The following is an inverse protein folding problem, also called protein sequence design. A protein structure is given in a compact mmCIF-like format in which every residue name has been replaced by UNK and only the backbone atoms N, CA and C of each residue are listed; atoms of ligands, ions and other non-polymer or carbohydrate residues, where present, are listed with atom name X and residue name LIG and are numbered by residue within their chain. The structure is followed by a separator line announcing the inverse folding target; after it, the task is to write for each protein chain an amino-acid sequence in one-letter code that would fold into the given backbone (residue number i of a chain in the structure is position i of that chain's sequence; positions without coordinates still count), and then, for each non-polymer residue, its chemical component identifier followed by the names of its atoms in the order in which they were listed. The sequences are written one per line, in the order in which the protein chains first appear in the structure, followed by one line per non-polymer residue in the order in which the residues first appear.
data_IF_891763338713
#
_entry.id   IF_891763338713
#
_cell.length_a   1.000
_cell.length_b   1.000
_cell.length_c   1.000
_cell.angle_alpha   90.00
_cell.angle_beta   90.00
_cell.angle_gamma   90.00
#
_symmetry.space_group_name_H-M   'P 1'
#
loop_
_entity.id
_entity.type
_entity.pdbx_description
1 polymer ?
#
# COMPACT_ATOMS: atom_id res chain seq x y z
N UNK A 1 -8.61 5.80 17.45
CA UNK A 1 -8.50 4.03 17.09
C UNK A 1 -7.61 3.93 15.93
N UNK A 2 -7.03 2.80 15.93
CA UNK A 2 -6.10 1.91 15.07
C UNK A 2 -6.92 1.11 14.16
N UNK A 3 -6.84 1.74 12.80
CA UNK A 3 -7.92 0.99 11.95
C UNK A 3 -7.03 0.00 10.66
N UNK A 4 -6.66 -1.34 11.30
CA UNK A 4 -5.53 -2.01 10.73
C UNK A 4 -6.53 -3.01 10.13
N UNK A 5 -7.72 -3.01 10.25
CA UNK A 5 -8.10 -3.90 9.97
C UNK A 5 -8.76 -4.33 8.40
N UNK A 6 -8.11 -5.35 7.58
CA UNK A 6 -8.09 -5.17 5.88
C UNK A 6 -8.11 -7.12 5.33
N UNK A 7 -8.66 -7.17 4.09
CA UNK A 7 -8.64 -8.28 3.53
C UNK A 7 -7.31 -8.12 2.78
N UNK A 8 -6.35 -9.03 2.70
CA UNK A 8 -5.58 -9.33 1.12
C UNK A 8 -5.27 -10.60 0.60
N UNK A 9 -5.61 -10.89 -0.21
CA UNK A 9 -5.24 -12.34 -0.63
C UNK A 9 -4.75 -11.97 -2.57
N UNK A 10 -4.67 -13.35 -3.07
CA UNK A 10 -4.26 -13.44 -4.64
C UNK A 10 -5.76 -14.32 -5.06
N UNK A 11 -6.56 -14.36 -4.48
CA UNK A 11 -8.27 -15.04 -4.58
C UNK A 11 -9.09 -14.21 -5.78
N UNK A 12 -9.91 -14.78 -6.58
CA UNK A 12 -10.55 -13.95 -7.62
C UNK A 12 -11.91 -13.60 -7.18
N UNK A 13 -11.65 -13.07 -5.20
CA UNK A 13 -13.34 -13.09 -4.67
C UNK A 13 -13.21 -11.05 -4.51
N UNK A 14 -13.00 -10.84 -5.79
CA UNK A 14 -12.92 -9.13 -5.59
C UNK A 14 -13.89 -8.25 -5.03
N UNK A 15 -14.97 -9.07 -4.45
CA UNK A 15 -16.09 -8.30 -3.71
C UNK A 15 -15.42 -7.89 -2.13
N UNK A 16 -14.66 -9.45 -1.98
CA UNK A 16 -14.11 -9.15 -0.36
C UNK A 16 -13.37 -8.37 -0.18
N UNK A 17 -12.26 -7.67 -0.77
CA UNK A 17 -11.86 -6.34 -1.01
C UNK A 17 -12.50 -5.47 -0.57
N UNK A 18 -13.51 -5.23 -1.34
CA UNK A 18 -14.32 -3.92 -0.87
C UNK A 18 -15.44 -3.61 0.05
N UNK A 19 -16.20 -5.11 0.67
CA UNK A 19 -16.79 -5.26 1.66
C UNK A 19 -15.90 -4.91 2.77
N UNK A 20 -14.81 -5.58 2.72
CA UNK A 20 -13.92 -5.27 4.34
C UNK A 20 -13.41 -4.43 4.20
N UNK A 21 -12.66 -3.94 2.91
CA UNK A 21 -11.69 -2.80 3.06
C UNK A 21 -12.11 -1.47 3.16
N UNK A 22 -13.18 -1.52 2.32
CA UNK A 22 -14.17 -0.09 1.95
C UNK A 22 -15.56 -0.06 2.82
N UNK A 23 -16.34 -0.89 3.02
CA UNK A 23 -17.66 -0.90 3.51
C UNK A 23 -17.36 -1.11 4.81
N UNK A 24 -16.25 -1.61 5.31
CA UNK A 24 -15.82 -1.76 7.03
C UNK A 24 -15.46 -0.64 7.20
N UNK A 25 -15.01 0.32 6.76
CA UNK A 25 -14.31 1.80 7.10
C UNK A 25 -15.51 2.45 7.37
N UNK A 26 -16.11 1.97 6.10
CA UNK A 26 -17.75 3.95 6.00
C UNK A 26 -18.72 2.98 7.07
N UNK A 27 -18.69 1.68 7.06
CA UNK A 27 -19.06 1.12 8.80
C UNK A 27 -18.96 1.87 9.99
N UNK A 28 -17.32 1.70 10.33
CA UNK A 28 -16.61 2.33 11.23
C UNK A 28 -17.05 3.89 11.96
N UNK A 29 -17.31 4.50 10.45
CA UNK A 29 -17.38 5.92 10.99
C UNK A 29 -18.72 6.03 10.79
N UNK A 30 -19.97 5.11 10.11
CA UNK A 30 -21.32 5.63 10.61
C UNK A 30 -21.39 4.88 11.78
N UNK A 31 -20.92 3.67 12.92
CA UNK A 31 -21.11 3.77 14.05
C UNK A 31 -20.31 4.92 15.29
N UNK A 32 -19.30 5.33 14.56
CA UNK A 32 -18.65 6.32 15.27
C UNK A 32 -19.60 7.85 15.55
N UNK A 33 -20.66 8.05 13.96
CA UNK A 33 -21.70 9.24 14.36
C UNK A 33 -22.64 8.74 14.81
N UNK A 34 -23.56 7.97 14.31
CA UNK A 34 -24.97 7.03 15.12
C UNK A 34 -25.04 7.01 16.24
N UNK A 35 -23.87 6.90 17.05
CA UNK A 35 -23.61 6.47 18.41
C UNK A 35 -22.93 7.95 19.51
N UNK A 36 -22.50 8.86 18.91
CA UNK A 36 -22.19 9.65 19.33
C UNK A 36 -20.79 10.20 19.86
N UNK A 37 -20.10 8.73 19.66
CA UNK A 37 -18.54 8.38 20.15
C UNK A 37 -17.65 9.48 20.15
N UNK A 38 -17.03 9.53 20.98
CA UNK A 38 -16.25 10.41 21.45
C UNK A 38 -14.61 10.02 20.81
N UNK A 39 -14.07 9.68 19.62
CA UNK A 39 -13.17 9.80 19.10
C UNK A 39 -12.00 10.95 19.34
N UNK A 40 -11.00 10.47 19.59
CA UNK A 40 -9.92 12.02 19.25
C UNK A 40 -9.30 11.76 18.08
N UNK A 41 -9.38 10.41 17.38
CA UNK A 41 -8.31 10.19 16.21
C UNK A 41 -8.20 8.94 15.64
N UNK A 42 -8.86 8.78 14.27
CA UNK A 42 -8.63 7.82 13.27
C UNK A 42 -7.18 7.24 12.89
N UNK A 43 -6.63 6.26 12.99
CA UNK A 43 -5.43 6.08 12.03
C UNK A 43 -5.69 5.24 11.49
N UNK A 44 -5.41 5.02 10.16
CA UNK A 44 -6.08 4.07 8.53
C UNK A 44 -4.54 3.49 7.96
N UNK A 45 -4.38 2.27 8.39
CA UNK A 45 -3.45 1.49 7.55
C UNK A 45 -4.31 1.61 5.94
N UNK A 46 -3.36 2.15 5.30
CA UNK A 46 -3.49 2.28 3.89
C UNK A 46 -2.14 1.50 3.44
N UNK A 47 -1.64 1.63 2.14
CA UNK A 47 -0.98 0.85 1.61
C UNK A 47 0.02 1.66 0.12
N UNK A 48 1.80 1.10 0.17
CA UNK A 48 2.10 1.86 -1.08
C UNK A 48 1.36 1.60 -2.49
N UNK A 49 0.66 0.09 -2.48
CA UNK A 49 0.11 -0.32 -3.50
C UNK A 49 -1.24 0.47 -4.35
N UNK A 50 -1.46 1.86 -3.73
CA UNK A 50 -2.04 2.80 -4.48
C UNK A 50 -1.24 3.41 -5.17
N UNK A 51 0.02 3.25 -5.59
CA UNK A 51 0.80 3.89 -6.35
C UNK A 51 0.96 3.16 -7.58
N UNK A 52 0.30 2.52 -7.32
CA UNK A 52 0.71 1.60 -8.90
C UNK A 52 1.78 0.65 -9.15
N UNK A 53 2.60 1.15 -10.02
CA UNK A 53 4.23 0.74 -10.40
C UNK A 53 4.97 2.02 -10.11
N UNK A 54 4.22 3.28 -9.63
CA UNK A 54 5.23 4.10 -8.51
C UNK A 54 5.35 5.63 -9.59
N UNK A 55 6.68 6.06 -9.46
CA UNK A 55 7.19 7.55 -9.64
C UNK A 55 8.70 6.88 -10.28
N UNK A 56 8.72 7.48 -11.64
CA UNK A 56 10.21 7.02 -12.49
C UNK A 56 10.67 8.67 -13.35
N UNK A 57 11.69 8.00 -13.91
CA UNK A 57 11.56 9.71 -14.63
C UNK A 57 12.56 8.94 -16.37
N UNK A 58 11.89 9.75 -17.33
CA UNK A 58 12.34 9.19 -18.31
C UNK A 58 13.43 10.62 -18.72
N UNK A 59 14.58 10.12 -19.26
CA UNK A 59 15.47 11.19 -19.82
C UNK A 59 14.99 11.91 -20.62
N UNK A 60 13.91 12.18 -21.52
CA UNK A 60 13.47 12.47 -22.67
C UNK A 60 11.74 13.44 -22.21
N UNK A 61 11.70 13.17 -21.55
CA UNK A 61 10.18 13.43 -21.16
C UNK A 61 9.64 13.49 -19.30
N UNK A 62 11.17 13.39 -18.85
CA UNK A 62 10.72 13.81 -17.36
C UNK A 62 10.14 12.83 -16.46
N UNK A 63 9.18 13.58 -15.61
CA UNK A 63 8.53 12.39 -14.31
C UNK A 63 7.56 11.61 -15.24
N UNK A 64 7.32 10.50 -15.02
CA UNK A 64 6.73 9.55 -15.82
C UNK A 64 5.69 8.85 -14.32
N UNK A 65 4.64 8.36 -14.51
CA UNK A 65 3.96 7.52 -13.97
C UNK A 65 3.55 6.19 -15.13
N UNK A 66 4.04 5.26 -15.15
CA UNK A 66 3.92 4.11 -15.99
C UNK A 66 2.53 3.27 -15.98
N UNK A 67 1.69 2.88 -16.76
CA UNK A 67 0.80 1.67 -16.37
C UNK A 67 1.56 0.42 -16.26
N UNK A 68 0.31 -0.71 -15.78
CA UNK A 68 1.38 -2.14 -15.68
C UNK A 68 1.91 -2.53 -16.91
N UNK A 69 2.71 -3.26 -16.72
CA UNK A 69 3.74 -3.78 -17.84
C UNK A 69 2.50 -4.63 -18.55
N UNK A 70 2.26 -4.67 -20.06
CA UNK A 70 1.74 -5.62 -20.79
C UNK A 70 2.42 -7.10 -21.03
N UNK A 71 1.30 -7.80 -21.49
CA UNK A 71 1.12 -9.25 -22.02
C UNK A 71 2.93 -9.50 -22.66
N UNK A 72 2.51 -8.46 -23.78
CA UNK A 72 3.67 -8.75 -25.08
C UNK A 72 4.98 -8.31 -24.59
N UNK A 73 5.11 -6.89 -23.59
CA UNK A 73 6.23 -6.95 -22.82
C UNK A 73 6.67 -7.22 -21.95
N UNK A 74 5.89 -8.26 -21.18
CA UNK A 74 6.65 -9.66 -20.30
C UNK A 74 7.15 -10.91 -21.04
N UNK A 75 6.16 -11.19 -22.22
CA UNK A 75 6.63 -12.20 -23.06
C UNK A 75 8.14 -12.33 -24.38
N UNK A 76 8.07 -10.96 -24.24
CA UNK A 76 9.51 -10.13 -24.71
C UNK A 76 10.82 -10.30 -23.66
N UNK A 77 10.70 -10.41 -22.23
CA UNK A 77 11.11 -10.47 -21.07
C UNK A 77 11.58 -9.08 -20.88
N UNK A 78 10.83 -8.04 -21.49
CA UNK A 78 11.15 -6.75 -21.02
C UNK A 78 10.37 -6.20 -19.65
N UNK A 79 11.30 -6.56 -18.21
CA UNK A 79 10.53 -6.80 -16.95
C UNK A 79 10.74 -5.83 -15.91
N UNK A 80 11.13 -4.24 -16.38
CA UNK A 80 11.22 -2.93 -16.16
C UNK A 80 9.85 -1.94 -16.69
N UNK A 81 8.91 -1.22 -15.74
CA UNK A 81 8.44 -0.51 -16.53
C UNK A 81 9.03 0.13 -17.75
N UNK A 82 8.52 1.18 -18.99
CA UNK A 82 9.25 1.80 -19.82
C UNK A 82 8.07 3.13 -19.98
N UNK A 83 9.05 4.09 -20.49
CA UNK A 83 8.01 5.15 -20.78
C UNK A 83 7.35 5.31 -21.74
N UNK A 84 5.66 5.85 -21.55
CA UNK A 84 4.38 5.68 -22.34
C UNK A 84 4.35 6.22 -23.07
N UNK A 85 5.73 7.26 -23.52
CA UNK A 85 5.16 8.45 -24.29
C UNK A 85 6.38 8.36 -25.56
N UNK A 86 7.57 7.71 -25.23
CA UNK A 86 8.99 6.94 -26.39
C UNK A 86 9.43 5.46 -26.16
N UNK A 87 8.44 4.74 -25.30
CA UNK A 87 9.18 3.27 -24.97
C UNK A 87 10.45 2.70 -24.56
N UNK A 88 11.22 4.15 -24.16
CA UNK A 88 12.63 3.96 -23.70
C UNK A 88 12.81 3.59 -21.81
N UNK A 89 14.03 3.71 -21.70
CA UNK A 89 13.85 3.23 -19.87
C UNK A 89 13.94 4.36 -19.23
N UNK A 90 13.28 3.85 -17.99
CA UNK A 90 12.73 4.69 -16.99
C UNK A 90 13.74 4.34 -15.55
N UNK A 91 14.04 5.27 -14.86
CA UNK A 91 14.75 5.49 -14.13
C UNK A 91 14.14 5.68 -12.58
N UNK A 92 13.18 4.79 -11.46
CA UNK A 92 13.03 4.48 -10.52
C UNK A 92 13.29 6.05 -9.85
N UNK A 93 12.32 6.81 -9.20
CA UNK A 93 12.47 7.69 -8.57
C UNK A 93 11.67 7.41 -6.61
N UNK A 94 12.00 8.45 -5.63
CA UNK A 94 10.56 8.46 -5.01
C UNK A 94 9.65 8.56 -5.11
N UNK A 95 8.71 7.92 -4.72
CA UNK A 95 7.23 8.32 -5.11
C UNK A 95 6.63 9.00 -3.52
N UNK A 96 6.35 10.43 -3.96
CA UNK A 96 5.59 11.14 -2.65
C UNK A 96 3.74 11.00 -2.57
N UNK A 97 3.46 11.34 -1.84
CA UNK A 97 2.02 11.05 -1.72
C UNK A 97 1.19 11.70 -2.42
N UNK A 98 1.57 12.54 -3.83
CA UNK A 98 0.54 13.05 -4.93
C UNK A 98 -0.40 12.75 -5.64
N UNK A 99 0.57 11.65 -6.19
CA UNK A 99 -0.29 10.77 -7.36
C UNK A 99 -0.19 9.50 -6.77
N UNK A 100 -1.61 8.99 -6.99
CA UNK A 100 -1.78 7.48 -7.22
C UNK A 100 -2.53 6.84 -8.23
N UNK A 101 -1.83 5.71 -8.42
CA UNK A 101 -2.71 4.88 -9.71
C UNK A 101 -2.98 3.30 -9.21
N UNK A 102 -4.15 3.21 -8.29
CA UNK A 102 -4.02 2.04 -8.48
C UNK A 102 -4.70 0.85 -8.95
N UNK A 103 -3.84 0.02 -9.36
CA UNK A 103 -4.44 -1.25 -10.38
C UNK A 103 -4.65 -2.09 -10.36
N UNK A 104 -5.26 -2.45 -9.03
CA UNK A 104 -5.87 -4.23 -8.74
C UNK A 104 -6.76 -3.86 -7.36
N UNK A 105 -7.49 -4.57 -7.41
CA UNK A 105 -8.95 -4.75 -6.49
C UNK A 105 -8.65 -3.78 -4.89
N UNK A 106 -7.40 -4.73 -4.39
CA UNK A 106 -6.86 -4.40 -3.39
C UNK A 106 -6.31 -2.77 -3.39
N UNK A 107 -5.83 -2.86 -4.12
CA UNK A 107 -5.19 -0.81 -4.14
C UNK A 107 -6.39 -0.33 -4.20
N UNK A 108 -7.23 -0.61 -5.42
CA UNK A 108 -8.16 0.31 -4.58
C UNK A 108 -9.17 0.52 -4.04
N UNK A 109 -9.24 -0.86 -3.03
CA UNK A 109 -10.13 -0.91 -1.70
C UNK A 109 -9.52 0.06 -0.86
N UNK A 110 -8.02 -0.28 -0.81
CA UNK A 110 -6.93 0.56 0.20
C UNK A 110 -7.45 1.73 -0.14
N UNK A 111 -7.30 2.59 -1.16
CA UNK A 111 -7.21 4.24 -1.86
C UNK A 111 -8.93 4.72 -1.41
N UNK A 112 -9.89 3.88 -1.17
CA UNK A 112 -11.33 3.83 -1.10
C UNK A 112 -11.51 3.84 0.40
N UNK A 113 -11.05 3.13 1.16
CA UNK A 113 -10.88 2.79 2.71
C UNK A 113 -10.13 4.44 3.14
N UNK A 114 -9.07 4.73 2.15
CA UNK A 114 -8.02 6.47 2.84
C UNK A 114 -9.07 7.48 2.61
N UNK A 115 -9.49 7.45 1.00
CA UNK A 115 -10.81 7.88 0.89
C UNK A 115 -11.96 8.60 1.88
N UNK A 116 -12.47 7.45 2.03
CA UNK A 116 -13.29 7.37 2.86
C UNK A 116 -12.80 8.25 4.22
N UNK A 117 -12.29 7.71 5.12
CA UNK A 117 -11.69 8.30 6.25
C UNK A 117 -11.17 9.81 6.02
N UNK A 118 -10.95 9.97 5.01
CA UNK A 118 -10.63 11.51 5.16
C UNK A 118 -11.59 12.19 4.66
N UNK A 119 -12.56 11.79 4.15
CA UNK A 119 -13.96 12.94 3.54
C UNK A 119 -14.76 13.00 4.57
N UNK A 120 -14.93 10.92 5.68
CA UNK A 120 -16.10 11.47 6.62
C UNK A 120 -15.30 12.30 8.03
N UNK A 121 -13.96 11.86 7.87
CA UNK A 121 -13.58 12.66 9.04
C UNK A 121 -13.64 13.94 9.00
N UNK A 122 -13.46 14.52 7.79
CA UNK A 122 -13.27 15.98 7.65
C UNK A 122 -15.02 16.71 7.95
N UNK A 123 -16.08 15.79 7.41
CA UNK A 123 -17.28 16.35 7.34
C UNK A 123 -17.94 16.05 8.99
N UNK A 124 -17.55 15.10 9.83
CA UNK A 124 -18.00 15.23 11.11
C UNK A 124 -16.87 15.75 12.07
N UNK A 125 -15.89 16.35 11.51
CA UNK A 125 -14.76 16.64 12.35
C UNK A 125 -14.04 15.62 13.56
N UNK A 126 -13.56 14.65 12.92
CA UNK A 126 -12.93 13.35 13.57
C UNK A 126 -11.55 12.98 12.60
N UNK A 127 -10.84 13.47 13.47
CA UNK A 127 -9.30 13.78 13.38
C UNK A 127 -9.28 12.82 12.21
N UNK A 128 -8.59 12.68 11.54
CA UNK A 128 -7.87 10.78 10.31
C UNK A 128 -6.86 11.43 10.36
N UNK A 129 -5.80 10.16 9.91
CA UNK A 129 -4.68 9.87 9.06
C UNK A 129 -4.31 8.76 8.43
N UNK A 130 -4.10 8.72 7.17
CA UNK A 130 -3.50 7.52 6.53
C UNK A 130 -1.86 6.92 6.62
N UNK A 131 -1.91 5.73 6.70
CA UNK A 131 -0.78 5.59 6.55
C UNK A 131 -0.48 4.92 6.11
N UNK A 132 0.50 4.84 4.23
CA UNK A 132 0.54 3.98 3.15
C UNK A 132 1.87 3.24 3.35
N UNK A 133 1.82 2.24 3.88
CA UNK A 133 2.56 1.44 4.28
C UNK A 133 3.18 0.53 3.32
N UNK A 134 5.26 0.55 3.37
CA UNK A 134 5.49 -0.17 2.05
C UNK A 134 5.86 -1.69 3.18
N UNK A 135 6.47 -2.73 2.45
CA UNK A 135 6.09 -3.88 2.79
C UNK A 135 6.87 -3.86 4.05
N UNK A 136 5.85 -4.18 5.21
CA UNK A 136 6.18 -3.91 6.68
C UNK A 136 6.63 -5.64 6.74
N UNK A 137 7.72 -5.79 7.17
CA UNK A 137 8.62 -6.96 7.88
C UNK A 137 9.01 -6.86 9.38
N UNK A 138 9.26 -8.19 10.35
CA UNK A 138 9.36 -8.37 11.26
C UNK A 138 9.18 -9.48 12.12
N UNK A 139 9.26 -9.43 13.46
CA UNK A 139 8.96 -10.30 14.42
C UNK A 139 7.26 -10.67 14.41
N UNK A 140 6.83 -12.13 14.68
CA UNK A 140 5.24 -12.50 14.73
C UNK A 140 5.04 -12.04 13.36
N UNK A 141 5.36 -11.78 12.28
CA UNK A 141 4.79 -12.00 10.98
C UNK A 141 4.32 -13.28 10.63
N UNK A 142 3.31 -13.79 9.97
CA UNK A 142 2.64 -14.99 10.01
C UNK A 142 3.49 -15.79 8.57
N UNK A 143 3.82 -16.85 9.20
CA UNK A 143 4.47 -17.74 8.51
C UNK A 143 3.83 -18.77 7.51
N UNK A 144 2.33 -18.68 7.45
CA UNK A 144 1.13 -19.55 6.62
C UNK A 144 0.57 -18.62 5.57
N UNK A 145 0.53 -17.31 5.88
CA UNK A 145 0.11 -15.95 4.87
C UNK A 145 0.69 -16.10 3.05
N UNK A 146 0.04 -16.54 2.42
CA UNK A 146 1.33 -16.62 1.40
C UNK A 146 1.33 -15.31 0.47
N UNK A 147 0.54 -14.22 0.87
CA UNK A 147 0.29 -12.97 0.86
C UNK A 147 2.10 -12.01 1.25
N UNK A 148 2.55 -12.41 2.06
CA UNK A 148 3.27 -12.20 3.63
C UNK A 148 5.01 -11.49 2.92
N UNK A 149 4.93 -11.53 1.54
CA UNK A 149 6.20 -11.16 1.16
C UNK A 149 7.60 -11.89 0.86
N UNK A 150 8.22 -11.45 0.15
CA UNK A 150 9.24 -12.51 -0.49
C UNK A 150 10.63 -12.69 0.67
N UNK A 151 10.70 -11.47 1.24
CA UNK A 151 11.99 -11.63 1.94
C UNK A 151 11.63 -13.07 3.38
N UNK A 152 10.46 -13.28 3.86
CA UNK A 152 10.15 -14.44 4.44
C UNK A 152 9.90 -15.57 3.91
N UNK A 153 9.37 -15.99 2.57
CA UNK A 153 9.64 -16.78 1.97
C UNK A 153 10.58 -17.39 1.69
N UNK A 154 12.08 -16.47 1.30
CA UNK A 154 13.35 -16.86 1.37
C UNK A 154 13.91 -16.85 2.20
N UNK A 155 13.87 -16.27 3.22
CA UNK A 155 14.27 -16.83 4.66
C UNK A 155 14.03 -18.23 5.19
N UNK A 156 12.45 -18.93 4.60
CA UNK A 156 12.44 -19.97 5.20
C UNK A 156 12.73 -21.05 4.16
N UNK A 157 12.55 -20.63 2.90
CA UNK A 157 13.46 -21.96 2.06
C UNK A 157 15.38 -21.45 2.57
N UNK A 158 15.46 -20.86 2.74
CA UNK A 158 16.96 -20.82 2.60
C UNK A 158 17.11 -21.43 4.49
N UNK A 159 16.79 -21.28 5.52
CA UNK A 159 17.06 -22.01 6.64
C UNK A 159 16.72 -23.60 6.28
N UNK A 160 15.34 -24.03 5.09
CA UNK A 160 15.24 -25.20 5.28
C UNK A 160 16.54 -25.80 4.23
N UNK A 161 17.55 -25.24 3.68
CA UNK A 161 18.26 -25.62 3.07
C UNK A 161 17.55 -25.70 1.29
N UNK A 162 16.84 -25.27 1.09
CA UNK A 162 16.48 -25.22 -0.26
C UNK A 162 16.63 -24.17 -1.29
N UNK A 163 16.15 -24.41 -2.55
CA UNK A 163 16.78 -23.19 -3.96
C UNK A 163 15.79 -22.13 -3.13
N UNK A 164 16.58 -20.85 -3.42
CA UNK A 164 15.50 -19.49 -3.81
C UNK A 164 15.14 -19.54 -5.32
N UNK A 165 13.70 -19.30 -5.09
CA UNK A 165 12.66 -19.06 -6.58
C UNK A 165 12.34 -17.70 -6.80
N UNK A 166 13.30 -16.81 -7.42
CA UNK A 166 13.91 -15.36 -8.26
C UNK A 166 12.64 -15.99 -9.40
N UNK A 167 11.91 -14.59 -9.72
CA UNK A 167 10.98 -14.08 -10.60
C UNK A 167 11.54 -13.18 -11.55
N UNK A 168 11.06 -13.67 -12.83
CA UNK A 168 11.96 -12.30 -13.98
C UNK A 168 13.54 -12.78 -13.80
N UNK A 169 13.82 -11.39 -13.85
CA UNK A 169 15.51 -11.16 -13.43
C UNK A 169 15.95 -11.35 -12.41
N UNK A 170 15.02 -10.85 -11.26
CA UNK A 170 15.34 -10.44 -10.04
C UNK A 170 15.52 -9.33 -9.48
N UNK A 171 15.77 -8.46 -10.60
CA UNK A 171 16.29 -7.03 -10.08
C UNK A 171 14.98 -6.51 -9.38
N UNK A 172 14.15 -6.99 -9.28
CA UNK A 172 13.20 -6.16 -8.40
C UNK A 172 13.57 -5.13 -7.28
N UNK A 173 13.03 -4.09 -7.73
CA UNK A 173 13.36 -3.10 -6.35
C UNK A 173 11.97 -2.93 -5.46
N UNK A 174 12.26 -3.75 -4.22
CA UNK A 174 11.11 -2.98 -3.13
C UNK A 174 11.69 -2.57 -1.66
N UNK A 175 10.81 -1.52 -1.24
CA UNK A 175 11.02 -0.72 -0.37
C UNK A 175 10.16 -1.76 1.10
N UNK A 176 11.18 -2.14 1.96
CA UNK A 176 10.95 -2.72 3.22
C UNK A 176 10.90 -1.84 4.65
N UNK A 177 10.06 -1.97 5.68
CA UNK A 177 9.90 -1.17 6.74
C UNK A 177 9.42 -1.77 7.71
N UNK A 178 10.44 -1.82 8.79
CA UNK A 178 10.60 -2.73 10.12
C UNK A 178 9.24 -2.41 10.90
N UNK A 179 8.37 -3.93 11.35
CA UNK A 179 7.35 -3.30 12.13
C UNK A 179 7.47 -2.63 13.76
N UNK A 180 8.68 -2.29 13.93
CA UNK A 180 8.61 -1.19 15.21
C UNK A 180 8.60 -0.30 14.69
N UNK A 181 9.34 0.44 13.48
CA UNK A 181 9.03 1.64 12.63
C UNK A 181 7.71 1.90 12.42
N UNK A 182 7.09 1.57 11.91
CA UNK A 182 5.66 1.21 11.37
C UNK A 182 4.37 1.45 12.49
N UNK A 183 4.70 0.78 13.90
CA UNK A 183 4.60 1.00 15.16
C UNK A 183 4.83 2.53 15.60
N UNK A 184 5.80 3.29 15.88
CA UNK A 184 6.31 4.03 16.18
C UNK A 184 5.99 5.16 15.22
N UNK A 185 5.58 5.19 13.78
CA UNK A 185 4.87 5.84 12.78
C UNK A 185 3.29 6.08 12.99
N UNK A 186 2.81 4.98 13.61
CA UNK A 186 1.66 5.34 13.86
C UNK A 186 1.03 6.00 15.54
N UNK A 187 1.91 5.72 16.64
CA UNK A 187 1.85 6.63 17.46
C UNK A 187 2.27 8.32 17.29
N UNK A 188 3.29 8.73 16.43
CA UNK A 188 3.36 9.84 16.08
C UNK A 188 2.38 10.24 15.58
N UNK A 189 1.89 9.81 14.51
CA UNK A 189 0.05 9.78 13.81
C UNK A 189 -1.01 10.25 14.70
N UNK A 190 -0.31 9.24 15.86
CA UNK A 190 -1.80 9.84 16.91
C UNK A 190 -1.51 10.68 17.36
N UNK A 191 -0.40 10.97 17.94
CA UNK A 191 -0.31 12.30 18.86
C UNK A 191 -0.26 13.35 18.65
N UNK A 192 0.46 13.69 17.14
CA UNK A 192 0.88 14.96 16.33
C UNK A 192 -0.44 15.40 15.54
N UNK A 193 -0.79 16.44 15.93
CA UNK A 193 -1.96 17.32 15.12
C UNK A 193 -1.84 17.60 13.90
N UNK A 194 -0.37 17.56 13.62
CA UNK A 194 -0.42 18.41 12.36
C UNK A 194 -0.66 17.04 11.11
N UNK A 195 -0.40 15.76 11.85
CA UNK A 195 -0.84 14.86 11.08
C UNK A 195 -2.26 14.78 10.09
N UNK A 196 -3.28 15.12 11.42
CA UNK A 196 -4.74 15.42 10.79
C UNK A 196 -5.30 15.74 9.49
N UNK A 197 -5.58 14.99 8.62
CA UNK A 197 -6.63 14.80 7.11
C UNK A 197 -5.20 14.48 6.43
N UNK A 198 -4.13 14.22 6.50
CA UNK A 198 -3.21 13.98 6.00
C UNK A 198 -2.93 12.36 5.41
N UNK A 199 -1.93 12.20 4.36
CA UNK A 199 -1.27 10.61 4.27
C UNK A 199 -0.11 10.61 4.27
N UNK A 200 0.72 9.99 4.55
CA UNK A 200 2.20 9.67 4.94
C UNK A 200 2.67 7.99 4.31
N UNK A 201 3.88 8.69 3.85
CA UNK A 201 4.20 6.87 3.32
C UNK A 201 5.08 6.84 4.69
N UNK A 202 5.18 5.53 4.64
CA UNK A 202 5.96 4.79 5.83
C UNK A 202 6.73 4.14 5.09
N UNK A 203 7.71 3.88 5.19
CA UNK A 203 8.94 3.11 3.87
C UNK A 203 10.01 3.29 4.65
#
# INVERSE_FOLDING_TARGET
VFHLAAYQDYLPDFSTFFRVNSVGTALLYETIVEQGLSINKVVIASSQAIYGEGTYECKTHGVQYPSPRSAQQLEKRHWDPICPICEGKLYLLETNEIHVSPHNSYAISKYTQEMIGMVLGRRYNIPTVGMRYSIVQGARQSFRNAYSGVLRIFAMQALAGGPLTAYEDGEQIRDYVNVIDVARANVIALEDERANYRSFNVG
#
